data_IF_906046495502
#
_entry.id   IF_906046495502
#
_cell.length_a   1.000
_cell.length_b   1.000
_cell.length_c   1.000
_cell.angle_alpha   90.00
_cell.angle_beta   90.00
_cell.angle_gamma   90.00
#
_symmetry.space_group_name_H-M   'P 1'
#
loop_
_entity.id
_entity.type
_entity.pdbx_description
1 polymer ?
#
# COMPACT_ATOMS: atom_id res chain seq x y z
N UNK A 1 -3.34 -83.44 -16.15
CA UNK A 1 -3.12 -82.40 -17.10
C UNK A 1 -4.19 -81.50 -16.27
N UNK A 2 -3.73 -80.37 -15.06
CA UNK A 2 -4.61 -79.22 -15.20
C UNK A 2 -4.60 -77.92 -15.38
N UNK A 3 -5.00 -77.00 -16.03
CA UNK A 3 -5.09 -75.88 -16.35
C UNK A 3 -5.60 -74.66 -15.54
N UNK A 4 -4.68 -74.30 -15.01
CA UNK A 4 -4.91 -72.72 -14.00
C UNK A 4 -5.31 -71.88 -15.13
N UNK A 5 -6.38 -71.09 -14.54
CA UNK A 5 -6.35 -69.76 -15.61
C UNK A 5 -6.41 -68.72 -14.33
N UNK A 6 -5.42 -67.83 -14.76
CA UNK A 6 -5.26 -67.04 -14.18
C UNK A 6 -5.96 -65.87 -14.04
N UNK A 7 -6.97 -65.53 -13.63
CA UNK A 7 -7.75 -63.83 -13.83
C UNK A 7 -7.16 -62.89 -13.37
N UNK A 8 -7.06 -61.80 -13.72
CA UNK A 8 -6.44 -60.78 -13.44
C UNK A 8 -7.63 -59.97 -13.18
N UNK A 9 -7.16 -59.20 -11.66
CA UNK A 9 -8.48 -58.16 -11.60
C UNK A 9 -7.80 -57.27 -11.77
N UNK A 10 -8.53 -55.94 -13.21
CA UNK A 10 -8.03 -54.55 -12.78
C UNK A 10 -8.99 -53.66 -11.96
N UNK A 11 -7.97 -53.58 -10.56
CA UNK A 11 -8.34 -52.51 -9.60
C UNK A 11 -8.65 -51.10 -10.07
N UNK A 12 -10.02 -50.54 -10.66
CA UNK A 12 -9.80 -49.38 -10.78
C UNK A 12 -9.97 -48.31 -10.01
N UNK A 13 -8.94 -47.54 -9.73
CA UNK A 13 -8.75 -46.42 -8.99
C UNK A 13 -9.66 -44.93 -9.23
N UNK A 14 -10.46 -45.09 -8.83
CA UNK A 14 -10.88 -43.81 -8.97
C UNK A 14 -11.27 -42.81 -8.43
N UNK A 15 -9.99 -41.94 -9.05
CA UNK A 15 -9.29 -40.57 -7.70
C UNK A 15 -10.83 -39.51 -7.90
N UNK A 16 -11.24 -39.95 -6.81
CA UNK A 16 -11.97 -38.66 -6.14
C UNK A 16 -11.62 -37.64 -6.38
N UNK A 17 -11.79 -36.58 -6.96
CA UNK A 17 -10.96 -34.54 -6.97
C UNK A 17 -11.98 -34.60 -5.33
N UNK A 18 -11.75 -34.91 -4.53
CA UNK A 18 -12.48 -34.09 -3.11
C UNK A 18 -13.01 -32.80 -3.85
N UNK A 19 -14.05 -31.84 -3.66
CA UNK A 19 -14.12 -30.21 -4.14
C UNK A 19 -13.39 -29.40 -2.65
N UNK A 20 -12.52 -28.79 -3.27
CA UNK A 20 -11.89 -28.13 -2.19
C UNK A 20 -12.75 -26.82 -1.51
N UNK A 21 -13.39 -27.40 -0.80
CA UNK A 21 -14.12 -26.12 0.08
C UNK A 21 -13.09 -25.35 0.78
N UNK A 22 -13.76 -24.34 0.76
CA UNK A 22 -12.39 -22.96 1.78
C UNK A 22 -12.44 -23.46 2.98
N UNK A 23 -11.52 -23.61 3.47
CA UNK A 23 -10.75 -24.12 4.67
C UNK A 23 -12.20 -22.64 5.89
N UNK A 24 -12.50 -23.85 7.09
CA UNK A 24 -13.53 -22.40 7.70
C UNK A 24 -12.19 -21.46 8.39
N UNK A 25 -12.72 -20.48 8.14
CA UNK A 25 -12.21 -19.07 8.57
C UNK A 25 -11.86 -18.14 7.47
N UNK A 26 -11.63 -18.66 6.17
CA UNK A 26 -11.22 -17.97 5.10
C UNK A 26 -12.35 -16.74 4.22
N UNK A 27 -13.36 -16.82 4.96
CA UNK A 27 -14.44 -16.40 4.17
C UNK A 27 -14.73 -14.80 4.36
N UNK A 28 -14.11 -14.92 5.58
CA UNK A 28 -13.84 -13.32 5.63
C UNK A 28 -12.35 -12.62 5.67
N UNK A 29 -11.96 -12.07 4.64
CA UNK A 29 -10.63 -11.52 4.82
C UNK A 29 -10.63 -9.88 5.51
N UNK A 30 -9.45 -9.62 6.99
CA UNK A 30 -9.62 -8.65 7.60
C UNK A 30 -8.49 -7.94 6.89
N UNK A 31 -8.48 -7.25 6.17
CA UNK A 31 -7.86 -5.88 5.61
C UNK A 31 -7.37 -4.86 6.33
N UNK A 32 -6.28 -4.33 6.44
CA UNK A 32 -5.80 -2.69 6.66
C UNK A 32 -5.28 -1.84 5.75
N UNK A 33 -5.95 -0.38 6.34
CA UNK A 33 -5.78 0.78 5.60
C UNK A 33 -5.54 1.80 7.03
N UNK A 34 -4.10 2.14 6.34
CA UNK A 34 -3.53 3.17 7.23
C UNK A 34 -4.27 4.79 7.21
N UNK A 35 -5.29 4.93 6.44
CA UNK A 35 -5.73 6.16 6.44
C UNK A 35 -5.14 6.87 5.09
N UNK A 36 -4.26 6.20 4.06
CA UNK A 36 -3.73 6.87 3.11
C UNK A 36 -4.45 6.37 1.60
N UNK A 37 -4.56 7.40 0.78
CA UNK A 37 -4.96 7.75 -0.94
C UNK A 37 -4.91 5.99 -1.45
N UNK A 38 -3.59 5.32 -1.73
CA UNK A 38 -3.33 5.09 -2.26
C UNK A 38 -3.08 3.83 -1.97
N UNK A 39 -3.50 3.02 -0.07
CA UNK A 39 -3.89 1.98 -0.18
C UNK A 39 -5.36 1.74 0.19
N UNK A 40 -6.08 2.74 0.07
CA UNK A 40 -7.54 2.78 -0.35
C UNK A 40 -7.91 2.71 -1.29
N UNK A 41 -7.01 2.58 -2.47
CA UNK A 41 -6.90 2.45 -4.34
C UNK A 41 -6.78 0.87 -4.05
N UNK A 42 -5.95 0.25 -3.60
CA UNK A 42 -5.47 -0.92 -4.04
C UNK A 42 -6.40 -1.83 -3.05
N UNK A 43 -7.11 -1.55 -1.91
CA UNK A 43 -7.56 -2.28 -1.07
C UNK A 43 -8.89 -2.25 -1.88
N UNK A 44 -9.55 -1.47 -2.68
CA UNK A 44 -10.87 -1.20 -2.99
C UNK A 44 -10.76 -1.95 -4.04
N UNK A 45 -9.86 -2.38 -5.25
CA UNK A 45 -9.15 -2.95 -6.33
C UNK A 45 -9.69 -4.54 -5.58
N UNK A 46 -8.83 -4.72 -4.60
CA UNK A 46 -8.75 -5.98 -3.87
C UNK A 46 -10.23 -6.65 -3.72
N UNK A 47 -10.59 -5.98 -2.72
CA UNK A 47 -12.20 -6.14 -2.23
C UNK A 47 -13.16 -6.06 -3.29
N UNK A 48 -12.82 -5.52 -4.48
CA UNK A 48 -14.20 -5.96 -5.60
C UNK A 48 -14.00 -6.80 -6.46
N UNK A 49 -12.31 -7.78 -6.16
CA UNK A 49 -11.94 -9.10 -6.61
C UNK A 49 -12.60 -10.57 -5.73
N UNK A 50 -12.19 -9.99 -4.02
CA UNK A 50 -12.77 -10.90 -3.27
C UNK A 50 -13.91 -11.15 -3.16
N UNK A 51 -15.03 -9.81 -3.15
CA UNK A 51 -16.38 -9.87 -3.55
C UNK A 51 -16.41 -10.80 -4.71
N UNK A 52 -16.03 -10.57 -5.76
CA UNK A 52 -16.23 -11.32 -6.85
C UNK A 52 -16.06 -12.84 -6.91
N UNK A 53 -15.40 -13.28 -5.81
CA UNK A 53 -15.03 -14.10 -5.87
C UNK A 53 -15.80 -15.07 -4.48
N UNK A 54 -16.73 -14.08 -3.84
CA UNK A 54 -17.74 -14.67 -2.86
C UNK A 54 -17.41 -14.60 -1.56
N UNK A 55 -15.83 -14.53 -1.52
CA UNK A 55 -15.74 -13.41 -0.11
C UNK A 55 -15.68 -12.44 0.39
N UNK A 56 -16.01 -12.07 2.10
CA UNK A 56 -15.96 -10.99 2.34
C UNK A 56 -14.78 -10.23 3.02
N UNK A 57 -14.53 -9.50 2.22
CA UNK A 57 -13.33 -8.08 2.57
C UNK A 57 -13.88 -7.51 4.00
N UNK A 58 -12.99 -7.00 4.86
CA UNK A 58 -13.45 -6.45 5.58
C UNK A 58 -11.99 -5.37 5.76
N UNK A 59 -12.08 -3.76 5.96
CA UNK A 59 -10.82 -2.83 5.96
C UNK A 59 -11.37 -2.21 7.11
N UNK A 60 -10.36 -2.32 8.05
CA UNK A 60 -9.92 -1.72 9.13
C UNK A 60 -9.26 -0.35 9.17
N UNK A 61 -9.32 0.97 9.50
CA UNK A 61 -8.46 2.24 9.69
C UNK A 61 -7.71 1.67 10.87
N UNK A 62 -6.46 1.61 10.55
CA UNK A 62 -5.24 1.29 11.67
C UNK A 62 -3.95 2.20 11.62
N UNK A 63 -3.66 2.76 12.62
CA UNK A 63 -2.50 3.52 12.99
C UNK A 63 -1.03 2.28 12.57
N UNK A 64 0.06 2.25 11.88
CA UNK A 64 0.96 1.60 11.07
C UNK A 64 1.47 0.45 11.94
N UNK A 65 2.03 1.14 13.62
CA UNK A 65 2.06 0.08 14.32
C UNK A 65 0.63 -0.84 14.84
N UNK A 66 0.08 -0.06 14.65
CA UNK A 66 -1.15 -1.47 15.30
C UNK A 66 -1.64 -2.16 13.84
N UNK A 67 -1.39 -1.77 12.38
CA UNK A 67 -1.49 -3.04 11.83
C UNK A 67 -0.26 -3.85 11.90
N UNK A 68 0.56 -3.91 11.92
CA UNK A 68 2.23 -4.93 12.80
C UNK A 68 1.46 -5.81 13.65
N UNK A 69 1.67 -5.04 14.44
CA UNK A 69 0.95 -5.91 15.72
C UNK A 69 -0.81 -7.36 15.27
N UNK A 70 -1.71 -6.18 14.92
CA UNK A 70 -2.81 -6.75 14.42
C UNK A 70 -2.71 -8.22 13.53
N UNK A 71 -1.34 -8.12 12.45
CA UNK A 71 -1.24 -9.36 11.85
C UNK A 71 -0.16 -10.17 12.67
N UNK A 72 0.79 -9.94 13.36
CA UNK A 72 0.98 -10.47 14.38
C UNK A 72 0.56 -11.55 15.18
N UNK A 73 -0.70 -10.73 15.73
CA UNK A 73 -1.83 -11.39 16.46
C UNK A 73 -3.17 -12.15 15.84
N UNK A 74 -2.94 -11.81 14.62
CA UNK A 74 -4.20 -12.43 13.84
C UNK A 74 -5.67 -12.26 13.82
N UNK A 75 -5.71 -10.65 13.85
CA UNK A 75 -6.48 -9.86 14.45
C UNK A 75 -6.38 -9.38 12.53
N UNK A 76 -5.53 -8.86 12.01
CA UNK A 76 -5.60 -8.80 10.80
C UNK A 76 -4.59 -9.45 9.50
N UNK A 77 -5.48 -9.96 8.68
CA UNK A 77 -4.80 -10.68 7.61
C UNK A 77 -3.95 -10.55 6.68
N UNK A 78 -4.30 -9.13 6.02
CA UNK A 78 -4.04 -8.49 5.06
C UNK A 78 -3.48 -6.82 5.21
N UNK A 79 -2.33 -6.41 4.99
CA UNK A 79 -1.85 -5.43 4.51
C UNK A 79 -1.11 -5.12 3.17
N UNK A 80 -1.78 -4.71 2.47
CA UNK A 80 -1.08 -4.13 0.76
C UNK A 80 -0.11 -2.49 0.89
N UNK A 81 0.23 -2.02 2.06
CA UNK A 81 0.72 -1.01 2.12
C UNK A 81 1.93 -1.18 2.81
N UNK A 82 2.73 -2.46 2.50
CA UNK A 82 4.41 -2.09 3.42
C UNK A 82 5.31 -1.61 2.48
N UNK A 83 5.49 0.16 2.18
CA UNK A 83 6.11 0.76 1.63
C UNK A 83 7.87 0.49 2.72
N UNK A 84 8.35 -0.25 1.41
CA UNK A 84 10.36 -0.48 1.79
C UNK A 84 10.72 1.07 0.75
N UNK A 85 11.79 1.40 1.60
CA UNK A 85 12.34 1.25 2.53
C UNK A 85 11.48 1.89 3.95
N UNK A 86 10.92 2.57 3.89
CA UNK A 86 10.25 3.46 4.55
C UNK A 86 10.10 2.77 6.13
N UNK A 87 9.59 1.54 6.06
CA UNK A 87 8.87 1.01 6.96
C UNK A 87 10.27 -0.13 7.70
N UNK A 88 11.42 0.09 7.43
CA UNK A 88 12.87 -0.98 7.51
C UNK A 88 12.42 -1.22 9.09
N UNK A 89 12.22 -0.48 10.02
CA UNK A 89 12.19 -0.96 10.95
C UNK A 89 11.26 -1.84 11.48
N UNK A 90 10.10 -1.64 11.28
CA UNK A 90 8.78 -2.34 11.12
C UNK A 90 9.21 -4.03 10.82
N UNK A 91 9.95 -3.63 9.55
CA UNK A 91 10.16 -5.32 8.73
C UNK A 91 11.02 -5.96 9.75
N UNK A 92 12.19 -5.41 9.94
CA UNK A 92 13.20 -5.70 11.07
C UNK A 92 12.57 -6.35 12.15
N UNK A 93 11.62 -5.53 12.66
CA UNK A 93 10.95 -6.10 14.20
C UNK A 93 10.12 -7.25 13.77
N UNK A 94 9.08 -7.63 12.57
CA UNK A 94 8.43 -8.37 13.04
C UNK A 94 8.28 -8.93 11.44
N UNK A 95 8.63 -8.86 10.49
CA UNK A 95 9.21 -9.82 9.03
C UNK A 95 10.47 -10.57 9.32
N UNK A 96 11.30 -10.06 9.32
CA UNK A 96 12.69 -10.55 9.85
C UNK A 96 12.75 -11.75 10.81
N UNK A 97 11.81 -11.78 12.20
CA UNK A 97 12.13 -12.30 12.91
C UNK A 97 10.97 -13.65 12.86
N UNK A 98 10.05 -13.40 11.08
CA UNK A 98 8.67 -14.52 11.20
C UNK A 98 7.66 -14.71 11.53
N UNK A 99 7.22 -13.29 12.51
CA UNK A 99 6.16 -13.04 13.21
C UNK A 99 4.95 -12.90 12.06
N UNK A 100 5.38 -12.07 10.97
CA UNK A 100 4.41 -11.27 9.58
C UNK A 100 5.29 -12.20 8.18
N UNK A 101 4.91 -12.09 7.30
CA UNK A 101 4.92 -12.71 6.04
C UNK A 101 4.93 -11.62 4.84
N UNK A 102 6.10 -11.32 4.49
CA UNK A 102 6.17 -10.70 3.55
C UNK A 102 5.52 -11.39 1.75
N UNK A 103 4.50 -11.49 1.67
CA UNK A 103 3.81 -12.03 0.54
C UNK A 103 4.62 -12.07 -0.87
N UNK A 104 4.52 -10.89 -1.50
CA UNK A 104 4.62 -10.57 -2.59
C UNK A 104 5.23 -8.67 -2.87
N UNK A 105 5.69 -8.26 -3.81
CA UNK A 105 5.49 -7.26 -3.89
C UNK A 105 4.66 -7.00 -5.11
N UNK A 106 4.16 -5.80 -4.45
CA UNK A 106 2.71 -5.30 -5.06
C UNK A 106 2.97 -4.25 -6.20
N UNK A 107 4.20 -3.00 -5.82
CA UNK A 107 4.08 -1.86 -6.74
C UNK A 107 5.64 -1.45 -6.59
N UNK A 108 6.23 -1.36 -7.68
CA UNK A 108 7.45 -0.68 -7.51
C UNK A 108 7.68 0.57 -8.43
N UNK A 109 9.09 1.35 -8.02
CA UNK A 109 9.36 2.79 -8.74
C UNK A 109 8.60 3.77 -7.94
N UNK A 110 8.27 3.72 -6.29
CA UNK A 110 7.74 4.63 -5.73
C UNK A 110 8.92 5.65 -5.18
N UNK A 111 8.66 6.83 -4.88
CA UNK A 111 9.03 7.55 -4.60
C UNK A 111 8.68 7.87 -3.15
N UNK A 112 9.27 9.15 -2.07
CA UNK A 112 8.93 8.98 -1.21
C UNK A 112 9.82 10.10 0.17
N UNK A 113 9.94 11.00 -0.07
CA UNK A 113 10.93 12.01 1.27
C UNK A 113 10.45 13.46 1.26
N UNK A 114 10.70 14.34 1.62
CA UNK A 114 10.67 16.11 1.84
C UNK A 114 10.08 16.39 0.30
N UNK A 115 8.82 17.52 0.54
CA UNK A 115 8.58 17.86 -1.08
C UNK A 115 8.80 19.03 -0.55
N UNK A 116 9.14 19.76 -1.69
CA UNK A 116 8.58 21.62 -1.22
C UNK A 116 7.57 22.29 -3.09
N UNK A 117 7.27 23.19 -2.74
CA UNK A 117 6.59 23.49 -4.26
C UNK A 117 7.44 24.25 -5.12
N UNK A 118 6.92 24.51 -6.64
CA UNK A 118 8.02 24.73 -7.59
C UNK A 118 8.51 26.38 -7.11
N UNK A 119 7.96 27.07 -6.62
CA UNK A 119 8.44 28.49 -5.98
C UNK A 119 9.65 28.74 -4.78
N UNK A 120 9.10 27.29 -4.07
CA UNK A 120 10.31 27.30 -2.81
C UNK A 120 11.71 26.79 -3.31
N UNK A 121 11.35 26.05 -4.38
CA UNK A 121 12.42 24.87 -5.20
C UNK A 121 13.23 26.19 -6.57
N UNK A 122 12.58 27.00 -6.65
CA UNK A 122 12.98 28.15 -7.35
C UNK A 122 13.78 28.87 -7.08
N UNK A 123 13.36 29.16 -5.51
CA UNK A 123 13.72 30.39 -4.38
C UNK A 123 15.26 29.28 -4.21
N UNK A 124 15.89 28.42 -4.50
CA UNK A 124 16.96 28.11 -4.22
C UNK A 124 17.08 26.66 -3.24
N UNK A 125 15.53 26.13 -2.97
CA UNK A 125 15.42 24.91 -1.99
C UNK A 125 15.64 24.17 -2.57
N UNK A 126 16.68 22.82 -2.56
CA UNK A 126 16.95 21.74 -3.58
C UNK A 126 17.43 20.34 -2.56
N UNK A 127 17.82 20.77 -1.57
CA UNK A 127 18.33 19.48 -0.83
C UNK A 127 18.08 19.80 0.36
N UNK A 128 17.99 18.95 1.43
CA UNK A 128 17.88 18.88 2.71
C UNK A 128 19.20 19.82 4.06
N UNK A 129 19.60 19.93 3.33
CA UNK A 129 20.40 20.97 3.69
C UNK A 129 20.39 22.51 3.51
N UNK A 130 19.18 22.70 2.52
CA UNK A 130 19.27 23.97 1.89
C UNK A 130 18.20 24.53 2.93
N UNK A 131 17.38 23.55 3.49
CA UNK A 131 16.07 23.83 4.47
C UNK A 131 16.18 24.80 5.48
N UNK A 132 17.24 24.57 6.37
CA UNK A 132 17.97 25.73 7.21
C UNK A 132 18.54 27.13 7.14
N UNK A 133 19.01 26.71 6.17
CA UNK A 133 20.25 27.65 5.37
C UNK A 133 18.89 28.87 4.87
N UNK A 134 18.25 28.17 4.17
CA UNK A 134 17.26 29.26 3.45
C UNK A 134 16.39 30.09 4.94
N UNK A 135 15.95 28.88 5.35
CA UNK A 135 15.15 29.65 7.11
C UNK A 135 16.15 30.69 7.92
N UNK A 136 17.22 30.80 7.83
CA UNK A 136 18.40 31.55 8.14
C UNK A 136 18.20 33.00 7.53
N UNK A 137 18.31 32.77 6.24
CA UNK A 137 17.87 33.75 5.37
C UNK A 137 16.83 34.68 5.24
N UNK A 138 15.32 34.05 5.35
CA UNK A 138 14.22 34.16 5.65
C UNK A 138 13.80 34.42 7.05
N UNK A 139 13.61 34.71 8.24
CA UNK A 139 13.21 34.12 9.25
C UNK A 139 12.13 34.44 9.67
N UNK A 140 11.13 35.13 8.48
CA UNK A 140 10.26 35.69 8.95
C UNK A 140 9.19 35.45 7.61
N UNK A 141 9.79 34.64 7.41
CA UNK A 141 9.09 33.33 6.19
C UNK A 141 8.63 32.41 6.39
N UNK A 142 9.86 32.09 7.22
CA UNK A 142 9.83 30.43 7.55
C UNK A 142 9.49 29.89 9.04
N UNK A 143 8.66 29.25 9.15
CA UNK A 143 8.24 29.23 10.28
C UNK A 143 8.59 27.70 11.40
N UNK A 144 10.10 27.43 10.03
CA UNK A 144 10.71 25.97 10.24
C UNK A 144 9.62 24.50 11.03
N UNK A 145 8.74 24.42 10.40
CA UNK A 145 7.86 23.39 10.44
C UNK A 145 8.09 22.13 8.65
N UNK A 146 8.02 20.68 9.32
CA UNK A 146 8.21 19.89 8.56
C UNK A 146 6.80 19.16 8.37
N UNK A 147 5.74 19.48 7.57
CA UNK A 147 4.45 18.53 7.28
C UNK A 147 4.14 17.29 7.14
N UNK A 148 4.04 16.31 8.48
CA UNK A 148 4.18 14.92 8.40
C UNK A 148 2.74 14.24 8.16
N UNK A 149 2.33 13.06 8.02
CA UNK A 149 1.73 12.30 7.92
C UNK A 149 0.72 11.77 9.34
N UNK A 150 -0.05 10.49 9.20
CA UNK A 150 -0.56 10.31 10.67
C UNK A 150 0.27 10.20 12.13
N UNK A 151 0.07 10.18 13.14
CA UNK A 151 0.95 9.88 13.93
C UNK A 151 1.62 8.10 14.23
N UNK A 152 2.95 8.24 14.62
CA UNK A 152 3.64 6.57 14.16
C UNK A 152 3.80 6.16 12.97
N UNK A 153 3.43 7.28 11.83
CA UNK A 153 4.03 6.69 10.33
C UNK A 153 4.97 6.76 10.48
N UNK A 154 5.97 5.37 9.45
CA UNK A 154 7.43 5.31 9.53
C UNK A 154 8.09 6.53 9.01
N UNK A 155 7.46 7.40 8.39
CA UNK A 155 8.43 8.55 7.67
C UNK A 155 7.99 9.36 8.72
N UNK A 156 7.39 9.74 9.33
CA UNK A 156 7.49 10.71 10.55
C UNK A 156 8.55 10.34 11.83
N UNK A 157 8.42 8.91 11.48
CA UNK A 157 10.05 8.34 12.61
C UNK A 157 11.59 8.91 11.57
N UNK A 158 11.14 9.03 10.87
CA UNK A 158 12.27 8.93 10.32
C UNK A 158 12.62 10.69 10.02
N UNK A 159 11.66 11.65 10.33
CA UNK A 159 11.58 12.66 10.71
C UNK A 159 11.89 13.45 11.81
N UNK A 160 11.44 12.36 12.98
CA UNK A 160 12.06 13.26 14.18
C UNK A 160 13.33 12.27 14.74
N UNK A 161 14.18 11.33 13.90
CA UNK A 161 15.26 11.10 14.17
C UNK A 161 16.20 12.01 13.34
N UNK A 162 15.66 12.49 12.32
CA UNK A 162 16.09 13.81 11.57
C UNK A 162 16.64 15.14 12.74
N UNK A 163 15.04 15.33 13.26
CA UNK A 163 15.28 16.66 14.17
C UNK A 163 15.96 16.23 15.23
N UNK A 164 16.09 15.10 15.91
CA UNK A 164 16.56 14.33 17.21
C UNK A 164 18.42 15.12 17.14
N UNK A 165 18.71 14.20 16.36
CA UNK A 165 20.45 13.89 15.79
C UNK A 165 20.57 15.51 15.03
N UNK A 166 19.77 16.39 14.76
CA UNK A 166 20.38 17.53 14.34
C UNK A 166 20.65 17.84 12.91
N UNK A 167 20.70 16.39 12.31
CA UNK A 167 20.73 16.30 10.86
C UNK A 167 20.48 17.20 9.99
N UNK A 168 20.95 17.72 9.02
CA UNK A 168 20.96 18.97 8.37
C UNK A 168 20.52 20.08 8.68
N UNK A 169 21.14 20.43 10.25
CA UNK A 169 20.88 21.56 11.04
C UNK A 169 19.49 21.73 11.11
N UNK A 170 18.89 20.44 11.09
CA UNK A 170 17.23 20.70 11.23
C UNK A 170 16.50 20.54 12.58
N UNK A 171 17.83 20.21 13.89
CA UNK A 171 17.14 20.07 15.30
C UNK A 171 16.19 21.25 15.68
N UNK A 172 16.18 22.14 15.68
CA UNK A 172 15.05 23.34 15.43
C UNK A 172 13.83 23.50 15.06
N UNK A 173 13.47 22.44 14.17
CA UNK A 173 12.84 22.62 13.00
C UNK A 173 11.36 21.33 13.92
N UNK A 174 10.13 21.76 13.54
CA UNK A 174 9.27 20.53 14.46
C UNK A 174 8.39 20.19 13.18
N UNK A 175 8.08 18.90 13.69
CA UNK A 175 7.06 17.63 13.34
C UNK A 175 5.69 18.18 13.77
N UNK A 176 5.16 18.82 12.69
CA UNK A 176 3.67 18.70 12.09
C UNK A 176 2.82 17.45 11.97
N UNK A 177 2.46 16.24 13.35
CA UNK A 177 1.59 15.02 12.32
C UNK A 177 0.34 15.42 12.29
N UNK A 178 -0.40 14.74 10.66
CA UNK A 178 -1.80 14.80 10.67
C UNK A 178 -2.05 13.67 10.43
N UNK A 179 -3.45 14.18 9.80
CA UNK A 179 -3.59 12.75 8.50
C UNK A 179 -3.43 13.39 7.25
N UNK A 180 -3.07 12.35 6.29
CA UNK A 180 -3.20 12.84 4.91
C UNK A 180 -3.55 13.72 4.00
N UNK A 181 -4.97 13.83 4.78
CA UNK A 181 -5.89 14.43 3.86
C UNK A 181 -5.82 16.19 4.96
N UNK A 182 -5.66 16.22 5.90
CA UNK A 182 -5.48 17.46 6.69
C UNK A 182 -4.02 17.92 6.54
N UNK A 183 -2.78 17.45 6.16
CA UNK A 183 -1.31 17.52 5.47
C UNK A 183 -1.87 18.49 4.19
N UNK A 184 -2.12 17.72 3.75
CA UNK A 184 -2.54 18.49 1.82
C UNK A 184 -3.18 19.09 1.79
N UNK A 185 -4.15 20.07 3.15
CA UNK A 185 -5.49 20.73 2.93
C UNK A 185 -4.66 22.41 3.29
N UNK A 186 -3.28 21.78 4.68
CA UNK A 186 -2.27 22.64 5.50
C UNK A 186 -1.81 23.43 4.22
N UNK A 187 -1.10 22.50 3.25
CA UNK A 187 -0.30 22.51 1.80
C UNK A 187 -0.48 23.32 0.64
N UNK A 188 -2.11 23.06 0.75
CA UNK A 188 -2.59 24.05 -0.61
C UNK A 188 -2.92 25.37 -0.12
N UNK A 189 -2.92 25.49 1.07
CA UNK A 189 -3.19 26.90 1.73
C UNK A 189 -1.94 27.55 1.63
N UNK A 190 -1.28 26.95 1.94
CA UNK A 190 0.41 27.53 1.75
C UNK A 190 0.32 27.75 0.28
N UNK A 191 0.43 26.82 -0.43
CA UNK A 191 1.08 27.17 -1.66
C UNK A 191 -0.18 28.09 -1.83
N UNK A 192 -1.85 28.34 -2.27
CA UNK A 192 -1.91 29.49 -2.79
C UNK A 192 -1.97 30.45 -2.01
N UNK A 193 -1.20 30.79 -1.11
CA UNK A 193 -0.69 32.02 -0.49
C UNK A 193 0.98 32.49 -1.04
N UNK A 194 1.73 31.17 -1.36
CA UNK A 194 3.06 31.32 -1.74
C UNK A 194 4.39 31.78 -0.71
N UNK A 195 3.25 30.89 0.19
CA UNK A 195 4.07 31.01 2.02
C UNK A 195 5.36 29.91 2.04
N UNK A 196 6.33 29.50 2.12
CA UNK A 196 7.07 28.62 2.71
C UNK A 196 6.35 27.23 2.98
N UNK A 197 6.72 26.47 2.45
CA UNK A 197 6.38 24.91 2.93
C UNK A 197 6.63 24.01 3.15
N UNK A 198 7.45 23.13 3.78
CA UNK A 198 7.58 21.80 3.95
C UNK A 198 7.20 20.70 3.79
N UNK A 199 6.81 19.33 3.17
CA UNK A 199 5.81 18.72 3.55
C UNK A 199 5.96 17.07 2.95
N UNK A 200 5.73 15.91 3.73
CA UNK A 200 5.65 14.59 3.56
C UNK A 200 5.61 14.34 1.76
N UNK A 201 6.05 14.13 0.86
CA UNK A 201 5.51 13.85 -0.60
C UNK A 201 5.99 12.67 -0.94
N UNK A 202 5.09 11.85 -1.89
CA UNK A 202 5.43 10.74 -2.73
C UNK A 202 4.49 10.05 -3.46
N UNK A 203 4.88 9.67 -4.15
CA UNK A 203 4.61 9.20 -5.70
C UNK A 203 4.45 7.61 -5.89
N UNK A 204 2.88 6.93 -6.12
CA UNK A 204 2.30 7.68 -6.85
C UNK A 204 1.39 8.42 -5.87
N UNK A 205 0.80 9.46 -6.16
CA UNK A 205 -0.35 10.37 -5.27
C UNK A 205 -0.68 11.45 -6.25
N UNK A 206 -1.97 12.46 -6.64
CA UNK A 206 -2.31 12.92 -7.31
C UNK A 206 -1.39 14.63 -7.08
N UNK A 207 -1.32 14.57 -5.50
CA UNK A 207 -0.54 15.91 -5.53
C UNK A 207 0.59 16.26 -5.85
N UNK A 208 0.84 14.88 -6.64
CA UNK A 208 2.26 15.45 -8.09
C UNK A 208 2.24 16.59 -8.81
N UNK A 209 1.18 16.38 -9.24
CA UNK A 209 0.00 17.34 -10.24
C UNK A 209 -0.70 18.41 -9.51
N UNK A 210 -1.63 17.91 -8.53
CA UNK A 210 -2.23 19.32 -7.90
C UNK A 210 -1.23 20.38 -7.08
N UNK A 211 -0.16 20.02 -6.91
CA UNK A 211 0.52 21.26 -6.25
C UNK A 211 2.21 21.75 -6.94
N UNK A 212 2.11 21.57 -7.83
CA UNK A 212 3.47 21.56 -8.70
C UNK A 212 4.82 21.39 -8.11
N UNK A 213 5.16 20.54 -7.51
CA UNK A 213 5.83 20.10 -6.23
C UNK A 213 7.40 19.67 -7.10
N UNK A 214 8.39 19.57 -5.80
CA UNK A 214 9.52 18.98 -6.19
C UNK A 214 9.88 17.96 -5.32
N UNK A 215 10.47 17.27 -4.76
CA UNK A 215 10.99 16.30 -4.20
C UNK A 215 12.54 16.90 -3.66
N UNK A 216 13.00 16.70 -2.71
CA UNK A 216 14.17 17.58 -2.17
C UNK A 216 15.36 16.21 -2.25
N UNK A 217 16.17 15.97 -2.60
CA UNK A 217 17.56 15.15 -2.33
C UNK A 217 18.23 15.58 -1.13
N UNK A 218 19.33 14.54 -0.76
CA UNK A 218 20.11 14.38 -0.08
C UNK A 218 19.35 13.52 1.84
N UNK A 219 18.61 13.43 1.63
CA UNK A 219 17.42 12.54 2.55
C UNK A 219 17.73 11.08 2.35
N UNK A 220 18.15 10.96 1.61
CA UNK A 220 18.52 9.17 1.05
C UNK A 220 18.79 7.93 2.21
N UNK A 221 19.74 9.17 3.10
CA UNK A 221 19.81 8.03 4.25
C UNK A 221 18.72 7.17 5.02
N UNK A 222 17.70 8.11 4.88
CA UNK A 222 16.46 8.04 5.92
C UNK A 222 14.64 7.57 5.29
N UNK A 223 14.93 7.64 3.85
CA UNK A 223 14.01 7.85 3.05
C UNK A 223 14.35 6.63 1.75
N UNK A 224 15.51 6.42 1.62
CA UNK A 224 16.23 5.41 0.01
C UNK A 224 15.37 6.41 -1.03
N UNK A 225 16.59 5.86 -1.82
CA UNK A 225 16.18 7.28 -3.54
C UNK A 225 15.32 6.53 -4.15
N UNK A 226 14.49 4.89 -4.15
CA UNK A 226 13.40 4.63 -4.51
C UNK A 226 12.85 3.31 -3.62
N UNK A 227 11.73 3.00 -4.05
CA UNK A 227 11.07 2.10 -3.23
C UNK A 227 10.29 1.15 -3.84
N UNK A 228 9.18 -0.25 -2.66
CA UNK A 228 8.71 -0.56 -3.43
C UNK A 228 7.52 -0.88 -2.36
N UNK A 229 6.55 -1.43 -2.69
CA UNK A 229 5.32 -1.63 -1.65
C UNK A 229 5.26 -3.54 -1.90
N UNK A 230 4.95 -3.57 -0.79
CA UNK A 230 5.08 -5.18 -0.72
C UNK A 230 3.37 -5.28 0.20
N UNK A 231 3.00 -6.80 -0.48
CA UNK A 231 1.55 -7.26 0.22
C UNK A 231 2.35 -7.74 1.80
N UNK A 232 1.72 -7.90 2.72
CA UNK A 232 1.97 -8.42 3.99
C UNK A 232 0.80 -9.35 4.63
N UNK A 233 1.15 -10.52 4.86
CA UNK A 233 -0.01 -10.89 5.53
C UNK A 233 0.40 -11.75 7.23
N UNK A 234 -0.54 -11.85 8.09
CA UNK A 234 -0.64 -12.33 9.15
C UNK A 234 0.70 -13.80 8.59
N UNK A 235 1.20 -14.39 9.73
CA UNK A 235 1.78 -15.57 9.50
C UNK A 235 1.16 -16.83 8.85
N UNK A 236 1.32 -18.10 8.14
CA UNK A 236 1.24 -19.13 7.68
C UNK A 236 -0.69 -18.76 6.74
N UNK A 237 -1.07 -17.13 6.45
CA UNK A 237 -2.33 -17.15 6.02
C UNK A 237 -2.45 -17.67 4.99
N UNK A 238 -1.92 -17.42 3.77
CA UNK A 238 -1.38 -18.02 2.53
C UNK A 238 -1.09 -19.81 2.33
N UNK A 239 -1.05 -20.38 3.84
CA UNK A 239 -1.28 -21.49 3.69
C UNK A 239 -2.65 -22.06 3.65
N UNK A 240 -3.19 -21.46 5.03
CA UNK A 240 -4.38 -21.50 5.72
C UNK A 240 -5.82 -21.28 4.78
N UNK A 241 -5.44 -20.26 4.07
CA UNK A 241 -6.32 -18.88 2.84
C UNK A 241 -5.18 -19.52 1.54
N UNK A 242 -5.21 -20.93 0.70
CA UNK A 242 -4.44 -21.10 -0.34
C UNK A 242 -4.85 -19.82 -1.29
N UNK A 243 -6.32 -20.51 -1.91
CA UNK A 243 -6.90 -19.61 -2.37
C UNK A 243 -6.82 -17.88 -2.98
N UNK A 244 -6.87 -17.16 -1.69
CA UNK A 244 -6.64 -16.09 -1.44
C UNK A 244 -5.05 -15.61 -1.33
N UNK A 245 -4.63 -16.50 -0.87
CA UNK A 245 -2.92 -16.26 -0.88
C UNK A 245 -2.57 -16.45 -2.33
N UNK A 246 -2.87 -17.01 -3.20
CA UNK A 246 -3.09 -17.21 -5.12
C UNK A 246 -2.83 -15.74 -5.43
N UNK A 247 -4.70 -15.17 -5.36
CA UNK A 247 -4.94 -14.07 -5.52
C UNK A 247 -4.03 -12.56 -5.00
N UNK A 248 -3.58 -12.50 -4.09
CA UNK A 248 -2.73 -11.91 -3.04
C UNK A 248 -1.26 -12.22 -3.24
N UNK A 249 -0.93 -13.26 -3.76
CA UNK A 249 0.82 -13.25 -4.74
C UNK A 249 0.64 -13.01 -6.38
N UNK A 250 -0.56 -12.69 -6.68
CA UNK A 250 -0.58 -12.47 -8.14
C UNK A 250 -1.07 -11.16 -8.25
N UNK A 251 -1.39 -10.25 -7.81
CA UNK A 251 -2.01 -8.89 -7.61
C UNK A 251 -0.13 -8.06 -7.77
N UNK A 252 -0.29 -6.84 -9.35
CA UNK A 252 0.57 -6.24 -9.25
C UNK A 252 -0.47 -4.95 -9.34
N UNK A 253 0.39 -3.64 -8.90
CA UNK A 253 -0.49 -2.54 -9.06
C UNK A 253 0.51 -1.64 -9.81
N UNK A 254 0.06 -0.55 -10.61
CA UNK A 254 0.79 -0.06 -11.30
C UNK A 254 0.30 1.88 -10.85
N UNK A 255 1.56 2.51 -11.20
CA UNK A 255 1.35 3.83 -10.38
C UNK A 255 0.85 4.55 -11.46
N UNK A 256 0.40 4.56 -12.89
CA UNK A 256 -0.55 5.01 -13.50
C UNK A 256 -2.30 4.28 -12.80
N UNK A 257 -2.36 3.26 -11.96
CA UNK A 257 -3.51 2.85 -11.97
C UNK A 257 -3.54 3.72 -10.49
N UNK A 258 -3.29 3.58 -9.56
CA UNK A 258 -3.48 4.11 -8.51
C UNK A 258 -3.82 5.82 -8.47
N UNK A 259 -2.98 6.56 -9.45
CA UNK A 259 -3.20 7.57 -9.27
C UNK A 259 -4.40 8.40 -10.47
N UNK A 260 -4.77 6.93 -11.28
CA UNK A 260 -5.87 7.33 -11.90
C UNK A 260 -7.29 6.96 -10.75
N UNK A 261 -7.02 5.90 -10.29
CA UNK A 261 -8.16 5.88 -9.03
C UNK A 261 -8.71 7.23 -8.20
N UNK A 262 -7.17 7.55 -7.51
CA UNK A 262 -7.19 8.32 -7.02
C UNK A 262 -7.69 9.80 -7.47
N UNK A 263 -7.24 10.22 -8.46
CA UNK A 263 -7.37 11.42 -9.32
C UNK A 263 -9.44 11.15 -9.42
N UNK A 264 -9.75 10.32 -10.30
CA UNK A 264 -11.42 9.79 -10.19
C UNK A 264 -12.12 10.02 -9.16
N UNK A 265 -11.59 9.84 -8.03
CA UNK A 265 -12.49 9.65 -5.90
C UNK A 265 -12.18 11.48 -5.94
N UNK A 266 -10.76 12.12 -6.21
CA UNK A 266 -11.17 13.30 -6.13
C UNK A 266 -11.52 14.05 -6.78
N UNK A 267 -11.46 14.30 -7.97
CA UNK A 267 -12.42 15.12 -9.20
C UNK A 267 -13.74 15.12 -9.08
N UNK A 268 -14.22 13.35 -8.84
CA UNK A 268 -15.55 13.15 -9.33
C UNK A 268 -16.61 12.60 -7.74
N UNK A 269 -15.73 12.94 -7.14
CA UNK A 269 -16.48 12.83 -5.54
C UNK A 269 -16.97 11.44 -5.51
N UNK A 270 -16.95 10.56 -6.11
CA UNK A 270 -17.37 8.87 -5.94
C UNK A 270 -16.29 8.16 -4.89
N UNK A 271 -16.58 6.93 -4.35
CA UNK A 271 -15.94 6.42 -3.59
C UNK A 271 -14.57 5.76 -4.18
N UNK A 272 -13.77 5.13 -3.56
CA UNK A 272 -12.72 4.33 -3.81
C UNK A 272 -13.16 2.95 -4.45
N UNK A 273 -14.42 2.36 -3.85
CA UNK A 273 -14.80 1.28 -4.75
C UNK A 273 -15.54 1.09 -6.30
N UNK A 274 -16.13 2.81 -5.94
CA UNK A 274 -16.63 2.83 -7.74
C UNK A 274 -15.61 3.42 -8.60
N UNK A 275 -14.99 4.42 -8.37
CA UNK A 275 -13.62 4.19 -9.29
C UNK A 275 -12.53 3.26 -9.62
N UNK A 276 -12.71 2.32 -8.47
CA UNK A 276 -12.02 0.74 -8.50
C UNK A 276 -12.68 0.30 -9.74
N UNK A 277 -13.85 -0.39 -9.38
CA UNK A 277 -15.20 -0.45 -10.19
C UNK A 277 -14.53 -0.21 -12.04
N UNK A 278 -14.81 0.87 -11.88
CA UNK A 278 -14.72 1.75 -13.44
C UNK A 278 -13.56 1.18 -13.82
N UNK A 279 -12.84 1.45 -13.29
CA UNK A 279 -11.06 1.37 -13.18
C UNK A 279 -10.76 -0.23 -13.99
N UNK A 280 -11.26 -1.05 -13.27
CA UNK A 280 -11.56 -2.56 -13.82
C UNK A 280 -12.21 -3.03 -14.88
N UNK A 281 -13.33 -2.12 -15.13
CA UNK A 281 -14.00 -2.28 -16.61
C UNK A 281 -13.45 -1.66 -17.84
N UNK A 282 -12.76 -0.34 -17.51
CA UNK A 282 -11.41 0.20 -18.62
C UNK A 282 -10.80 -0.58 -18.76
N UNK A 283 -10.26 -1.59 -17.81
CA UNK A 283 -8.86 -2.05 -18.22
C UNK A 283 -9.42 -3.71 -17.90
N UNK A 284 -10.12 -4.75 -18.63
CA UNK A 284 -10.31 -5.62 -18.23
C UNK A 284 -9.44 -6.92 -18.58
N UNK A 285 -8.07 -6.21 -19.17
CA UNK A 285 -7.22 -7.53 -19.72
C UNK A 285 -6.26 -7.86 -18.29
N UNK A 286 -6.64 -7.07 -16.71
CA UNK A 286 -5.72 -7.16 -15.85
C UNK A 286 -6.16 -8.27 -15.13
N UNK A 287 -7.63 -8.80 -15.45
CA UNK A 287 -8.02 -9.91 -14.48
C UNK A 287 -7.46 -11.20 -15.11
N UNK A 288 -6.71 -11.30 -15.98
CA UNK A 288 -6.59 -12.75 -16.58
C UNK A 288 -5.43 -13.00 -15.58
N UNK A 289 -3.94 -11.88 -15.47
CA UNK A 289 -2.79 -11.97 -14.35
C UNK A 289 -3.76 -12.34 -12.89
N UNK A 290 -4.04 -11.72 -12.71
CA UNK A 290 -4.91 -11.35 -11.38
C UNK A 290 -5.40 -12.32 -10.72
N UNK A 291 -6.35 -13.24 -11.47
CA UNK A 291 -6.82 -14.29 -11.42
C UNK A 291 -6.35 -15.61 -12.12
N UNK A 292 -5.09 -15.67 -12.43
CA UNK A 292 -4.39 -17.04 -12.49
C UNK A 292 -4.30 -18.05 -11.63
N UNK A 293 -4.94 -18.94 -11.77
CA UNK A 293 -5.10 -20.48 -10.80
C UNK A 293 -5.50 -19.75 -9.62
N UNK A 294 -6.60 -19.08 -9.62
CA UNK A 294 -7.43 -18.16 -8.47
C UNK A 294 -8.61 -18.85 -9.05
N UNK A 295 -9.79 -19.46 -8.40
CA UNK A 295 -11.16 -20.01 -8.57
C UNK A 295 -12.38 -18.87 -7.20
N UNK A 296 -13.56 -19.07 -7.70
CA UNK A 296 -14.85 -18.88 -6.37
C UNK A 296 -14.57 -19.61 -5.11
N UNK A 297 -14.94 -18.89 -3.91
CA UNK A 297 -14.83 -19.41 -2.73
C UNK A 297 -15.62 -20.71 -2.84
N UNK A 298 -16.54 -21.21 -3.65
CA UNK A 298 -17.52 -22.49 -4.03
C UNK A 298 -16.48 -23.24 -5.47
N UNK A 299 -15.49 -22.71 -5.62
CA UNK A 299 -14.23 -23.80 -6.27
C UNK A 299 -14.87 -23.22 -7.93
N UNK A 300 -15.72 -22.62 -8.55
CA UNK A 300 -15.96 -22.14 -9.70
C UNK A 300 -15.26 -20.55 -10.33
N UNK A 301 -14.80 -21.04 -11.93
CA UNK A 301 -14.26 -20.29 -12.53
C UNK A 301 -14.39 -18.64 -11.75
N UNK A 302 -12.89 -17.97 -11.73
CA UNK A 302 -13.17 -16.59 -10.76
C UNK A 302 -13.17 -15.66 -12.16
N UNK A 303 -12.73 -15.64 -13.25
CA UNK A 303 -12.83 -14.67 -14.40
C UNK A 303 -14.32 -14.53 -14.76
N UNK A 304 -15.18 -15.50 -14.95
CA UNK A 304 -16.39 -14.89 -15.22
C UNK A 304 -17.26 -14.60 -13.89
N UNK A 305 -17.15 -15.24 -13.09
CA UNK A 305 -17.50 -15.16 -11.50
C UNK A 305 -17.23 -12.81 -11.42
N UNK A 306 -16.13 -12.89 -11.17
CA UNK A 306 -15.69 -11.32 -10.93
C UNK A 306 -16.56 -10.47 -12.47
N UNK A 307 -16.36 -10.84 -13.70
CA UNK A 307 -16.84 -10.19 -14.66
C UNK A 307 -18.21 -9.74 -14.32
N UNK A 308 -18.75 -10.87 -13.85
CA UNK A 308 -20.86 -10.25 -13.50
C UNK A 308 -21.08 -9.39 -13.00
N UNK A 309 -19.46 -8.49 -12.28
CA UNK A 309 -20.04 -7.53 -11.07
C UNK A 309 -19.82 -6.63 -11.99
N UNK A 310 -18.73 -6.18 -12.92
CA UNK A 310 -18.65 -4.89 -13.99
C UNK A 310 -19.91 -4.30 -14.36
#
# INVERSE_FOLDING_TARGET
MQKLSTAAIATLVLLASAPAWAEPGCETVKMADPGWSDIAATNAITGFLLEGLGYKPKVDTLAVPIIFGGLKDGRVDVFLGNWMPAQQGFHDKFVANGDVTRLAQNLEGTQFTLAVPDYVWDAGVHDFNDLNRYAEQHPREVDKKLYGIGSGAPANLSLQEIIKHDDFALGQWKLVESSEQAMLAEVSRAVKKHKFVTFLGWTPHPMNVQLNMRYLTGGEKYFGASGSVYTLTRKGYAQACPNVGKLLGNLRFTQDMENGIMAEVANRKVSYAEAARAWIKANPAVLGQWLDGVTTLDGKDALPAVQARL
#
